data_IF_170623651902
#
_entry.id   IF_170623651902
#
_cell.length_a   1.000
_cell.length_b   1.000
_cell.length_c   1.000
_cell.angle_alpha   90.00
_cell.angle_beta   90.00
_cell.angle_gamma   90.00
#
_symmetry.space_group_name_H-M   'P 1'
#
loop_
_entity.id
_entity.type
_entity.pdbx_description
1 polymer ?
#
# COMPACT_ATOMS: atom_id res chain seq x y z
N UNK A 1 0.40 2.38 17.60
CA UNK A 1 -1.21 1.36 18.17
C UNK A 1 -0.75 0.43 19.42
N UNK A 2 -1.30 0.34 20.25
CA UNK A 2 -1.17 -0.66 21.13
C UNK A 2 -1.01 -2.25 20.44
N UNK A 3 -1.22 -2.30 19.70
CA UNK A 3 -1.53 -3.74 18.59
C UNK A 3 -0.26 -4.34 17.19
N UNK A 4 0.20 -2.86 17.12
CA UNK A 4 0.36 -2.50 15.89
C UNK A 4 0.23 -2.40 14.64
N UNK A 5 0.13 -2.24 13.58
CA UNK A 5 -0.72 -2.68 12.36
C UNK A 5 -0.13 -3.52 11.63
N UNK A 6 -0.89 -3.88 10.10
CA UNK A 6 -0.17 -4.08 8.89
C UNK A 6 1.61 -3.60 8.40
N UNK A 7 0.89 -2.42 9.02
CA UNK A 7 2.45 -2.10 7.95
C UNK A 7 3.76 -2.34 9.30
N UNK A 8 3.63 -2.11 10.55
CA UNK A 8 4.03 -2.72 11.36
C UNK A 8 4.73 -4.07 11.39
N UNK A 9 3.84 -4.63 10.48
CA UNK A 9 4.66 -6.41 10.39
C UNK A 9 5.00 -6.51 8.57
N UNK A 10 5.50 -5.35 8.32
CA UNK A 10 5.70 -5.38 6.71
C UNK A 10 4.85 -5.93 5.89
N UNK A 11 3.60 -6.25 6.22
CA UNK A 11 2.57 -6.80 4.80
C UNK A 11 1.93 -5.47 4.49
N UNK A 12 2.24 -4.19 4.59
CA UNK A 12 1.32 -3.31 3.85
C UNK A 12 2.22 -2.65 2.90
N UNK A 13 1.65 -2.11 1.69
CA UNK A 13 2.34 -1.24 0.38
C UNK A 13 1.62 -0.24 0.54
N UNK A 14 2.14 0.89 0.50
CA UNK A 14 1.72 2.22 -0.30
C UNK A 14 2.28 2.37 -1.77
N UNK A 15 2.01 2.48 -2.73
CA UNK A 15 2.44 2.24 -4.31
C UNK A 15 1.80 3.09 -5.23
N UNK A 16 2.06 3.53 -6.43
CA UNK A 16 1.78 3.71 -7.52
C UNK A 16 2.39 3.29 -8.92
N UNK A 17 1.58 3.10 -10.33
CA UNK A 17 1.89 2.83 -11.49
C UNK A 17 2.93 3.81 -12.09
N UNK A 18 4.03 3.53 -12.80
CA UNK A 18 5.16 4.35 -13.49
C UNK A 18 4.83 3.56 -14.77
N UNK A 19 4.58 4.77 -15.73
CA UNK A 19 4.71 4.42 -17.05
C UNK A 19 6.35 4.07 -17.32
N UNK A 20 6.76 3.12 -18.31
CA UNK A 20 7.76 2.53 -18.32
C UNK A 20 9.02 3.10 -19.53
N UNK A 21 8.27 3.46 -20.07
CA UNK A 21 8.61 4.70 -21.59
C UNK A 21 9.39 5.56 -21.07
N UNK A 22 8.13 6.59 -20.16
CA UNK A 22 8.55 7.76 -20.05
C UNK A 22 9.37 7.90 -18.67
N UNK A 23 8.92 6.62 -17.53
CA UNK A 23 10.00 6.91 -16.37
C UNK A 23 8.51 7.99 -15.58
N UNK A 24 7.41 8.24 -16.13
CA UNK A 24 6.45 9.09 -15.05
C UNK A 24 5.76 7.76 -14.60
N UNK A 25 5.07 8.73 -12.93
CA UNK A 25 4.02 8.00 -12.84
C UNK A 25 2.51 8.61 -13.49
N UNK A 26 2.01 7.66 -13.60
CA UNK A 26 0.61 7.46 -14.49
C UNK A 26 -0.50 8.72 -13.46
N UNK A 27 -1.23 9.06 -14.33
CA UNK A 27 -2.40 10.25 -13.14
C UNK A 27 -3.65 8.72 -12.42
N UNK A 28 -3.42 9.48 -11.39
CA UNK A 28 -4.00 8.77 -10.45
C UNK A 28 -5.24 9.61 -9.54
N UNK A 29 -5.96 9.18 -8.40
CA UNK A 29 -7.08 10.24 -8.14
C UNK A 29 -7.11 11.54 -7.50
N UNK A 30 -6.05 11.49 -6.40
CA UNK A 30 -5.27 12.49 -5.84
C UNK A 30 -3.80 12.38 -5.92
N UNK A 31 -2.48 13.28 -5.39
CA UNK A 31 -1.58 12.59 -4.93
C UNK A 31 -1.54 11.65 -3.44
N UNK A 32 -0.43 11.21 -3.33
CA UNK A 32 0.16 10.50 -2.08
C UNK A 32 -0.55 11.33 -0.84
N UNK A 33 -1.06 10.66 -0.17
CA UNK A 33 -0.96 11.12 1.30
C UNK A 33 -2.50 12.05 1.48
N UNK A 34 -3.38 12.35 0.70
CA UNK A 34 -4.37 12.80 0.64
C UNK A 34 -5.34 12.41 1.00
N UNK A 35 -5.85 12.67 2.51
CA UNK A 35 -6.63 12.48 3.71
C UNK A 35 -8.12 13.10 3.58
N UNK A 36 -8.24 13.06 1.80
CA UNK A 36 -9.84 13.29 1.65
C UNK A 36 -10.55 12.46 1.13
N UNK A 37 -12.24 12.30 1.13
CA UNK A 37 -12.67 10.87 1.29
C UNK A 37 -12.39 10.71 -1.02
N UNK A 38 -11.91 11.74 -1.97
CA UNK A 38 -11.84 12.36 -3.42
C UNK A 38 -10.32 10.77 -3.09
N UNK A 39 -9.42 10.29 -2.29
CA UNK A 39 -8.31 9.25 -2.11
C UNK A 39 -9.00 8.08 -2.42
N UNK A 40 -10.41 7.80 -1.62
CA UNK A 40 -11.03 6.21 -1.59
C UNK A 40 -10.94 5.77 -3.05
N UNK A 41 -10.79 4.54 -3.00
CA UNK A 41 -11.09 3.56 -3.97
C UNK A 41 -12.55 3.70 -4.51
N UNK A 42 -13.78 4.24 -3.81
CA UNK A 42 -14.49 4.25 -4.01
C UNK A 42 -15.50 5.60 -4.68
N UNK A 43 -14.63 6.86 -4.92
CA UNK A 43 -14.78 7.93 -4.74
C UNK A 43 -14.46 7.98 -6.92
N UNK A 44 -15.64 8.64 -7.43
CA UNK A 44 -15.66 8.42 -8.81
C UNK A 44 -16.32 9.69 -9.86
N UNK A 45 -16.18 10.54 -8.94
CA UNK A 45 -15.92 12.27 -9.16
C UNK A 45 -14.68 12.66 -9.76
N UNK A 46 -14.15 12.17 -10.70
CA UNK A 46 -13.12 12.28 -11.03
C UNK A 46 -13.20 12.17 -12.67
N UNK A 47 -11.41 12.17 -13.21
CA UNK A 47 -11.30 12.14 -14.50
C UNK A 47 -10.91 10.51 -15.21
N UNK A 48 -11.93 10.15 -15.88
CA UNK A 48 -12.08 8.38 -16.40
C UNK A 48 -10.63 7.77 -16.39
N UNK A 49 -9.30 8.98 -16.97
CA UNK A 49 -8.35 7.94 -16.51
C UNK A 49 -7.75 7.95 -15.15
N UNK A 50 -7.78 8.28 -14.49
CA UNK A 50 -7.42 8.29 -12.94
C UNK A 50 -8.51 6.92 -12.36
N UNK A 51 -9.78 6.74 -12.97
CA UNK A 51 -10.45 5.68 -12.39
C UNK A 51 -9.82 4.83 -13.07
N UNK A 52 -9.51 4.50 -14.62
CA UNK A 52 -8.95 3.17 -14.72
C UNK A 52 -8.12 3.10 -14.61
N UNK A 53 -7.09 3.78 -14.20
CA UNK A 53 -5.43 3.91 -13.18
C UNK A 53 -5.49 3.01 -12.31
N UNK A 54 -6.80 3.83 -11.51
CA UNK A 54 -6.93 3.28 -10.33
C UNK A 54 -7.57 1.14 -9.87
N UNK A 55 -8.45 1.44 -11.13
CA UNK A 55 -9.02 0.35 -10.99
C UNK A 55 -8.23 -1.22 -12.06
N UNK A 56 -6.79 -0.48 -12.50
CA UNK A 56 -5.77 -1.25 -12.95
C UNK A 56 -4.65 -1.66 -11.78
N UNK A 57 -4.70 -0.70 -10.97
CA UNK A 57 -3.76 -1.05 -10.07
C UNK A 57 -4.17 -1.91 -8.80
N UNK A 58 -5.75 -1.93 -8.28
CA UNK A 58 -6.56 -2.58 -7.70
C UNK A 58 -6.56 -3.61 -8.42
N UNK A 59 -6.95 -4.15 -9.16
CA UNK A 59 -7.38 -5.40 -9.92
C UNK A 59 -5.75 -6.17 -9.95
N UNK A 60 -4.58 -5.70 -10.29
CA UNK A 60 -3.41 -6.38 -9.82
C UNK A 60 -2.72 -6.55 -8.81
N UNK A 61 -2.99 -5.73 -7.68
CA UNK A 61 -2.94 -6.08 -6.40
C UNK A 61 -3.79 -7.35 -5.71
N UNK A 62 -5.19 -7.00 -6.21
CA UNK A 62 -5.99 -8.27 -5.85
C UNK A 62 -5.63 -9.81 -6.15
N UNK A 63 -5.28 -9.65 -7.28
CA UNK A 63 -4.86 -10.83 -8.17
C UNK A 63 -3.69 -11.59 -7.38
N UNK A 64 -3.01 -10.43 -6.80
CA UNK A 64 -1.27 -10.56 -6.08
C UNK A 64 -1.38 -11.08 -4.84
N UNK A 65 -2.60 -11.55 -4.27
CA UNK A 65 -2.74 -11.58 -2.73
C UNK A 65 -2.86 -10.34 -1.64
N UNK A 66 -3.55 -9.44 -2.24
CA UNK A 66 -3.14 -8.39 -1.74
C UNK A 66 -5.03 -7.92 -0.93
N UNK A 67 -5.03 -6.89 -0.37
CA UNK A 67 -6.75 -6.53 0.16
C UNK A 67 -6.48 -4.56 -0.05
N UNK A 68 -7.68 -4.08 -0.35
CA UNK A 68 -7.63 -2.76 -0.88
C UNK A 68 -7.92 -2.10 0.67
N UNK A 69 -7.36 -0.62 0.94
CA UNK A 69 -7.85 -0.01 2.04
C UNK A 69 -8.70 1.21 1.60
N UNK A 70 -10.13 0.73 2.13
CA UNK A 70 -11.15 1.57 0.89
C UNK A 70 -10.99 3.45 0.98
N UNK A 71 -10.54 3.76 2.12
CA UNK A 71 -10.21 5.20 1.80
C UNK A 71 -8.91 6.03 1.10
N UNK A 72 -8.00 4.68 0.77
CA UNK A 72 -6.72 5.47 0.13
C UNK A 72 -6.04 4.57 -1.14
N UNK A 73 -6.51 4.69 -2.12
CA UNK A 73 -6.35 4.14 -3.57
C UNK A 73 -4.46 3.75 -3.65
N UNK A 74 -4.01 4.12 -2.43
CA UNK A 74 -2.35 3.65 -2.78
C UNK A 74 -2.03 2.31 -1.90
N UNK A 75 -3.06 2.03 -0.96
CA UNK A 75 -2.47 1.54 0.42
C UNK A 75 -3.33 -0.06 -0.13
N UNK A 76 -2.50 -1.03 0.44
CA UNK A 76 -2.44 -2.49 0.21
C UNK A 76 -2.18 -3.32 1.17
N UNK A 77 -2.91 -4.51 1.66
CA UNK A 77 -2.44 -4.82 2.78
C UNK A 77 -2.37 -6.90 2.14
N UNK A 78 -1.66 -7.48 2.54
CA UNK A 78 -1.36 -8.50 2.27
C UNK A 78 -2.15 -9.35 3.06
N UNK A 79 -2.72 -10.82 1.83
CA UNK A 79 -3.86 -11.39 2.84
C UNK A 79 -2.75 -11.96 4.08
N UNK A 80 -3.70 -12.24 5.05
CA UNK A 80 -3.04 -12.76 6.02
C UNK A 80 -2.06 -12.39 6.86
N UNK A 81 -1.82 -10.85 6.85
CA UNK A 81 -0.74 -10.33 7.43
C UNK A 81 -1.04 -10.25 9.01
N UNK A 82 -2.00 -11.00 9.77
CA UNK A 82 -2.15 -10.77 11.05
C UNK A 82 -1.31 -12.15 11.32
N UNK A 83 -1.46 -12.82 10.77
CA UNK A 83 -0.25 -13.74 11.32
C UNK A 83 1.25 -13.89 10.92
N UNK A 84 1.58 -12.56 10.56
CA UNK A 84 3.01 -12.25 10.84
C UNK A 84 3.65 -11.23 12.38
N UNK A 85 4.55 -11.48 12.72
CA UNK A 85 5.18 -10.98 14.06
C UNK A 85 5.46 -9.28 13.99
N UNK A 86 4.82 -9.39 14.98
CA UNK A 86 5.16 -7.40 15.09
C UNK A 86 6.59 -7.45 14.91
N UNK A 87 6.85 -6.36 13.82
CA UNK A 87 8.22 -6.75 13.67
C UNK A 87 8.43 -4.73 14.14
N UNK A 88 8.35 -5.12 15.55
CA UNK A 88 8.94 -3.57 16.69
C UNK A 88 10.33 -4.35 17.27
N UNK A 89 10.99 -4.62 16.48
CA UNK A 89 12.53 -4.40 17.52
C UNK A 89 13.46 -3.30 16.71
N UNK A 90 14.03 -2.72 17.67
CA UNK A 90 15.02 -1.64 17.56
C UNK A 90 15.98 -2.23 16.68
N UNK A 91 17.32 -1.30 16.05
CA UNK A 91 17.93 -1.29 15.59
C UNK A 91 18.97 -2.71 16.19
N UNK A 92 19.52 -2.14 17.09
CA UNK A 92 20.37 -2.60 18.69
C UNK A 92 19.89 -3.98 18.52
N UNK A 93 18.75 -4.33 18.89
CA UNK A 93 17.87 -5.82 18.93
C UNK A 93 18.41 -6.69 17.23
N UNK A 94 18.03 -6.15 16.45
CA UNK A 94 18.28 -6.70 15.10
C UNK A 94 19.91 -6.81 15.30
N UNK A 95 20.84 -5.92 15.57
CA UNK A 95 22.02 -6.00 15.34
C UNK A 95 22.71 -7.40 15.88
N UNK A 96 22.17 -7.38 17.19
CA UNK A 96 22.38 -8.35 18.12
C UNK A 96 21.67 -10.06 17.57
N UNK A 97 20.66 -10.31 16.77
CA UNK A 97 20.72 -11.81 16.29
C UNK A 97 21.21 -11.73 15.28
N UNK A 98 21.85 -10.63 14.30
CA UNK A 98 22.53 -11.50 13.34
C UNK A 98 24.49 -11.82 13.04
N UNK A 99 24.56 -11.34 14.95
CA UNK A 99 25.87 -11.80 15.46
C UNK A 99 25.46 -13.56 16.03
N UNK A 100 24.32 -14.28 15.72
CA UNK A 100 24.23 -15.67 16.51
C UNK A 100 24.14 -16.56 15.13
N UNK A 101 23.87 -16.18 14.03
CA UNK A 101 23.98 -16.94 12.59
C UNK A 101 25.13 -16.73 12.16
#
# INVERSE_FOLDING_TARGET
PEKGSSHNRGCSVDLTIVDLVTGNEVVMLTGYDNFTEKAGHNFNNLPDEAIKNREKLKNIMIKYGFDIYTSEWWHYDFRGWENFELMDISFEELEALEIFE
#
